data_IF_060135343478
#
_entry.id   IF_060135343478
#
_cell.length_a   1.000
_cell.length_b   1.000
_cell.length_c   1.000
_cell.angle_alpha   90.00
_cell.angle_beta   90.00
_cell.angle_gamma   90.00
#
_symmetry.space_group_name_H-M   'P 1'
#
loop_
_entity.id
_entity.type
_entity.pdbx_description
1 polymer ?
#
# COMPACT_ATOMS: atom_id res chain seq x y z
N UNK A 1 -5.66 22.24 0.57
CA UNK A 1 -6.02 20.93 0.45
C UNK A 1 -4.65 20.23 -0.30
N UNK A 2 -3.54 19.96 0.41
CA UNK A 2 -2.61 19.61 -0.70
C UNK A 2 -3.00 17.97 -1.07
N UNK A 3 -3.18 17.72 -2.62
CA UNK A 3 -3.19 16.14 -2.85
C UNK A 3 -1.88 16.42 -3.33
N UNK A 4 -0.58 16.07 -2.49
CA UNK A 4 0.70 16.10 -2.94
C UNK A 4 0.79 14.86 -3.78
N UNK A 5 0.98 15.50 -5.38
CA UNK A 5 1.26 14.65 -6.16
C UNK A 5 2.46 14.25 -6.31
N UNK A 6 2.96 13.09 -5.31
CA UNK A 6 3.73 12.12 -5.68
C UNK A 6 3.14 11.47 -6.87
N UNK A 7 4.05 11.06 -7.52
CA UNK A 7 3.93 10.90 -8.96
C UNK A 7 3.85 9.42 -9.27
N UNK A 8 2.69 9.07 -8.91
CA UNK A 8 2.16 7.69 -8.63
C UNK A 8 1.34 7.33 -9.63
N UNK A 9 1.48 8.39 -10.83
CA UNK A 9 0.77 8.02 -12.22
C UNK A 9 1.44 6.75 -12.86
N UNK A 10 2.72 6.73 -12.48
CA UNK A 10 3.86 5.84 -13.20
C UNK A 10 3.71 4.52 -12.15
N UNK A 11 3.09 4.58 -11.29
CA UNK A 11 2.95 3.22 -9.86
C UNK A 11 2.09 2.46 -10.72
N UNK A 12 3.00 0.96 -10.55
CA UNK A 12 2.48 -0.01 -11.13
C UNK A 12 1.62 -1.01 -9.45
N UNK A 13 0.34 -0.92 -10.05
CA UNK A 13 -0.01 -1.62 -8.66
C UNK A 13 -0.73 -3.14 -8.57
N UNK A 14 -0.12 -3.58 -7.16
CA UNK A 14 0.05 -4.60 -7.43
C UNK A 14 -1.43 -5.10 -6.49
N UNK A 15 -2.64 -6.23 -6.54
CA UNK A 15 -3.87 -6.13 -5.99
C UNK A 15 -3.33 -7.78 -5.11
N UNK A 16 -3.56 -7.72 -3.48
CA UNK A 16 -3.44 -9.23 -2.73
C UNK A 16 -4.62 -10.15 -3.59
N UNK A 17 -3.64 -11.45 -3.30
CA UNK A 17 -4.62 -12.40 -4.01
C UNK A 17 -5.64 -12.98 -3.21
N UNK A 18 -5.95 -12.13 -1.97
CA UNK A 18 -7.04 -12.87 -0.87
C UNK A 18 -8.30 -11.67 -1.12
N UNK A 19 -8.06 -11.04 -2.40
CA UNK A 19 -9.19 -9.85 -3.08
C UNK A 19 -10.00 -10.78 -3.74
N UNK A 20 -10.15 -11.85 -3.10
CA UNK A 20 -11.23 -12.55 -3.78
C UNK A 20 -13.11 -12.35 -3.85
N UNK A 21 -13.96 -12.32 -5.06
CA UNK A 21 -15.07 -11.77 -4.97
C UNK A 21 -16.50 -11.99 -4.25
N UNK A 22 -16.20 -12.52 -3.47
CA UNK A 22 -17.11 -12.79 -2.05
C UNK A 22 -17.32 -11.78 -1.29
N UNK A 23 -15.98 -10.74 -1.18
CA UNK A 23 -16.56 -9.72 -0.30
C UNK A 23 -15.64 -9.16 1.16
N UNK A 24 -14.46 -9.88 1.04
CA UNK A 24 -13.53 -9.72 1.93
C UNK A 24 -12.06 -9.13 1.61
N UNK A 25 -12.44 -7.72 2.00
CA UNK A 25 -10.70 -7.09 2.01
C UNK A 25 -9.84 -6.54 0.69
N UNK A 26 -10.23 -5.22 -0.03
CA UNK A 26 -9.52 -4.76 -0.93
C UNK A 26 -8.41 -3.51 -1.32
N UNK A 27 -7.42 -4.89 -0.94
CA UNK A 27 -5.66 -3.81 -1.21
C UNK A 27 -4.99 -3.77 -2.18
N UNK A 28 -4.41 -2.84 -2.30
CA UNK A 28 -3.44 -2.80 -3.82
C UNK A 28 -2.50 -1.91 -3.12
N UNK A 29 -0.95 -2.72 -3.34
CA UNK A 29 0.53 -1.83 -3.08
C UNK A 29 0.86 -1.71 -4.27
N UNK A 30 1.35 -0.48 -4.08
CA UNK A 30 2.16 0.19 -5.47
C UNK A 30 3.75 -1.12 -5.71
N UNK A 31 4.12 -1.12 -6.41
CA UNK A 31 5.26 -1.54 -6.58
C UNK A 31 6.05 -0.75 -8.14
N UNK A 32 7.44 -0.34 -7.71
CA UNK A 32 8.31 0.48 -8.20
C UNK A 32 8.02 1.55 -7.51
N UNK A 33 7.63 2.08 -7.14
CA UNK A 33 7.63 3.45 -6.01
C UNK A 33 8.88 3.18 -5.10
N UNK A 34 8.70 2.00 -4.68
CA UNK A 34 9.79 1.84 -3.00
C UNK A 34 11.19 2.15 -3.84
N UNK A 35 11.63 2.94 -5.03
CA UNK A 35 13.10 3.30 -5.33
C UNK A 35 12.93 4.97 -4.77
N UNK A 36 11.66 5.89 -5.24
CA UNK A 36 11.17 6.91 -4.40
C UNK A 36 11.17 6.91 -2.95
N UNK A 37 11.54 5.54 -2.26
CA UNK A 37 11.38 5.62 -0.48
C UNK A 37 10.42 5.46 -0.38
N UNK A 38 8.96 5.69 -1.19
CA UNK A 38 8.15 5.01 -0.48
C UNK A 38 7.09 3.75 -1.14
N UNK A 39 6.28 3.37 0.27
CA UNK A 39 5.04 2.57 0.03
C UNK A 39 3.77 2.79 -0.18
N UNK A 40 3.07 2.88 -1.50
CA UNK A 40 2.03 3.62 -1.40
C UNK A 40 0.80 1.92 -1.33
N UNK A 41 -0.26 2.38 -0.65
CA UNK A 41 -1.23 1.41 -0.27
C UNK A 41 -2.59 2.17 -0.28
N UNK A 42 -3.52 1.61 -0.65
CA UNK A 42 -4.53 1.64 -1.69
C UNK A 42 -5.67 0.89 -1.38
N UNK A 43 -7.08 1.07 -1.09
CA UNK A 43 -8.49 0.20 -1.14
C UNK A 43 -8.93 0.12 -2.74
N UNK A 44 -8.68 -1.19 -2.82
CA UNK A 44 -9.29 -1.25 -4.86
C UNK A 44 -10.79 -0.79 -5.27
N UNK A 45 -11.50 -0.62 -3.93
CA UNK A 45 -12.56 -0.21 -4.29
C UNK A 45 -12.85 1.45 -4.43
N UNK A 46 -12.36 1.65 -3.58
CA UNK A 46 -12.19 3.25 -4.39
C UNK A 46 -11.51 4.15 -5.26
N UNK A 47 -10.33 3.10 -5.96
CA UNK A 47 -9.46 3.89 -6.84
C UNK A 47 -10.37 3.20 -8.02
N UNK A 48 -9.48 4.36 -8.94
CA UNK A 48 -8.48 4.65 -9.12
C UNK A 48 -8.38 6.82 -8.17
N UNK A 49 -9.72 6.97 -7.97
CA UNK A 49 -9.61 8.50 -7.00
C UNK A 49 -9.45 8.30 -5.38
N UNK A 50 -9.41 7.21 -5.17
CA UNK A 50 -9.52 6.88 -3.47
C UNK A 50 -8.34 7.81 -2.88
N UNK A 51 -8.29 7.39 -1.65
CA UNK A 51 -6.81 8.46 -0.54
C UNK A 51 -5.78 7.07 -0.94
N UNK A 52 -5.04 7.55 -1.43
CA UNK A 52 -3.26 6.35 -1.16
C UNK A 52 -2.85 6.98 -0.31
N UNK A 53 -2.71 5.82 0.50
CA UNK A 53 -1.78 6.04 1.61
C UNK A 53 -0.07 5.30 1.86
N UNK A 54 0.63 7.00 2.35
CA UNK A 54 2.25 6.49 1.69
C UNK A 54 3.03 6.30 2.78
N UNK A 55 3.69 5.34 3.07
CA UNK A 55 4.86 4.85 3.99
C UNK A 55 6.34 4.98 3.70
N UNK A 56 7.20 5.18 4.36
CA UNK A 56 8.64 5.25 4.20
C UNK A 56 9.01 4.32 3.75
N UNK A 57 10.09 3.31 3.07
CA UNK A 57 10.31 2.02 3.04
C UNK A 57 10.95 1.47 3.70
N UNK A 58 11.70 2.43 4.66
CA UNK A 58 11.67 1.87 6.08
C UNK A 58 11.27 1.71 6.97
N UNK A 59 9.92 2.22 7.16
CA UNK A 59 9.19 1.62 8.38
C UNK A 59 8.04 0.90 7.73
N UNK A 60 7.87 0.53 6.70
CA UNK A 60 6.92 -0.68 5.92
C UNK A 60 7.89 -2.12 5.78
N UNK A 61 9.43 -1.99 5.94
CA UNK A 61 9.99 -3.04 5.82
C UNK A 61 10.11 -2.96 7.75
N UNK A 62 10.09 -2.34 8.73
CA UNK A 62 9.72 -2.67 10.06
C UNK A 62 8.78 -2.97 10.57
N UNK A 63 7.68 -2.68 9.86
CA UNK A 63 6.29 -3.45 10.06
C UNK A 63 6.03 -4.77 9.50
N UNK A 64 6.42 -5.12 8.23
CA UNK A 64 6.26 -6.45 7.90
C UNK A 64 7.28 -7.17 8.73
N UNK A 65 8.79 -7.00 8.68
CA UNK A 65 9.15 -7.78 10.00
C UNK A 65 8.65 -8.25 11.79
N UNK A 66 7.53 -6.81 11.94
CA UNK A 66 7.75 -6.96 12.80
C UNK A 66 6.27 -8.35 12.86
N UNK A 67 5.48 -8.12 11.74
CA UNK A 67 4.68 -9.10 11.41
C UNK A 67 4.87 -10.39 11.39
N UNK A 68 5.96 -10.55 10.27
CA UNK A 68 6.50 -11.85 10.36
C UNK A 68 7.01 -12.76 11.69
N UNK A 69 7.68 -11.78 12.62
CA UNK A 69 8.48 -12.16 13.84
C UNK A 69 6.82 -12.37 14.89
N UNK A 70 5.73 -11.90 14.51
CA UNK A 70 4.93 -11.65 15.60
C UNK A 70 4.81 -10.81 16.45
N UNK A 71 5.66 -9.67 16.36
CA UNK A 71 6.03 -8.79 17.26
C UNK A 71 5.27 -7.61 17.52
N UNK A 72 3.59 -7.56 16.31
CA UNK A 72 2.75 -6.74 16.67
C UNK A 72 1.80 -7.26 17.72
N UNK A 73 1.76 -6.98 19.13
CA UNK A 73 1.24 -7.31 20.62
C UNK A 73 -0.02 -6.19 20.43
N UNK A 74 -1.34 -7.11 20.06
CA UNK A 74 -2.36 -5.89 20.54
C UNK A 74 -2.65 -5.82 21.42
#
# INVERSE_FOLDING_TARGET
MAHSHLGLSAVEWRKSSYSNGSGGSCVEVGTGAATAGIVPVRDTKTAPTGTVLTFPTTQWTHFLNALHNRQLDG
#
